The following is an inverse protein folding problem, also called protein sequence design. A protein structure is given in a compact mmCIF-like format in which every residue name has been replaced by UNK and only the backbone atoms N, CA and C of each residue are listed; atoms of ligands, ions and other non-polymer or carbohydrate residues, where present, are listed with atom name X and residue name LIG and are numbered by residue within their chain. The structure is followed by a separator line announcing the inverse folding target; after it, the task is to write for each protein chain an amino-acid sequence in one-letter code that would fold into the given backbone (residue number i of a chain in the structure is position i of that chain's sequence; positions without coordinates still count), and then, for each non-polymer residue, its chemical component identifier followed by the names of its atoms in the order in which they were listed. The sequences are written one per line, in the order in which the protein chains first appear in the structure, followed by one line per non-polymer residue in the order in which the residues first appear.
data_IF_863077352865
#
_entry.id   IF_863077352865
#
_cell.length_a   1.000
_cell.length_b   1.000
_cell.length_c   1.000
_cell.angle_alpha   90.00
_cell.angle_beta   90.00
_cell.angle_gamma   90.00
#
_symmetry.space_group_name_H-M   'P 1'
#
loop_
_entity.id
_entity.type
_entity.pdbx_description
1 polymer ?
#
# COMPACT_ATOMS: atom_id res chain seq x y z
N UNK A 1 27.46 -4.34 17.99
CA UNK A 1 26.61 -3.49 18.02
C UNK A 1 25.50 -3.69 16.89
N UNK A 2 24.73 -4.69 17.15
CA UNK A 2 23.58 -4.89 16.42
C UNK A 2 21.90 -4.32 16.59
N UNK A 3 21.08 -4.02 15.79
CA UNK A 3 20.07 -3.51 15.72
C UNK A 3 19.06 -4.30 15.66
N UNK A 4 18.29 -4.30 16.77
CA UNK A 4 17.20 -5.25 17.19
C UNK A 4 16.38 -4.49 16.65
N UNK A 5 15.20 -4.61 16.23
CA UNK A 5 13.80 -4.06 16.64
C UNK A 5 12.82 -5.25 17.29
N UNK A 6 12.28 -4.51 18.33
CA UNK A 6 11.29 -5.06 18.79
C UNK A 6 9.70 -4.71 18.71
N UNK A 7 9.16 -5.77 18.20
CA UNK A 7 7.32 -5.45 17.87
C UNK A 7 6.60 -6.43 19.30
N UNK A 8 6.23 -5.57 20.06
CA UNK A 8 5.13 -5.98 21.10
C UNK A 8 3.74 -6.12 20.50
N UNK A 9 3.61 -7.40 20.54
CA UNK A 9 2.13 -7.83 19.65
C UNK A 9 1.07 -8.51 20.96
N UNK A 10 0.41 -8.09 21.33
CA UNK A 10 -0.54 -9.12 22.32
C UNK A 10 -1.48 -9.35 22.25
N UNK A 11 -1.96 -10.83 22.61
CA UNK A 11 -3.26 -11.32 21.92
C UNK A 11 -4.39 -10.17 22.43
N UNK A 12 -4.80 -9.96 23.78
CA UNK A 12 -5.68 -9.17 24.18
C UNK A 12 -6.23 -8.08 23.80
N UNK A 13 -6.43 -7.32 22.57
CA UNK A 13 -7.25 -6.18 22.17
C UNK A 13 -8.51 -6.18 22.27
N UNK A 14 -8.89 -5.17 22.80
CA UNK A 14 -10.27 -4.81 23.88
C UNK A 14 -11.13 -4.26 22.47
N UNK A 15 -10.97 -3.39 21.76
CA UNK A 15 -11.38 -2.62 20.92
C UNK A 15 -11.69 -3.43 19.34
N UNK A 16 -10.56 -4.41 18.62
CA UNK A 16 -10.22 -4.89 18.03
C UNK A 16 -10.35 -6.26 18.27
N UNK A 17 -10.71 -7.58 18.33
CA UNK A 17 -10.40 -8.82 18.84
C UNK A 17 -9.21 -9.01 17.61
N UNK A 18 -8.01 -9.46 18.02
CA UNK A 18 -6.88 -10.28 17.32
C UNK A 18 -6.26 -9.22 16.48
N UNK A 19 -6.31 -7.62 16.83
CA UNK A 19 -5.77 -6.74 16.39
C UNK A 19 -4.62 -6.40 15.13
N UNK A 20 -3.48 -7.93 16.22
CA UNK A 20 -2.46 -7.31 15.26
C UNK A 20 -2.60 -8.51 14.36
N UNK A 21 -3.45 -9.43 14.21
CA UNK A 21 -3.42 -10.75 12.89
C UNK A 21 -4.86 -10.58 12.35
N UNK A 22 -5.65 -9.26 12.82
CA UNK A 22 -6.59 -8.91 11.53
C UNK A 22 -6.05 -8.27 10.01
N UNK A 23 -6.89 -8.78 9.36
CA UNK A 23 -6.60 -8.84 7.78
C UNK A 23 -6.62 -7.42 7.44
N UNK A 24 -5.77 -6.55 7.25
CA UNK A 24 -5.24 -4.90 6.99
C UNK A 24 -4.64 -5.24 5.47
N UNK A 25 -5.76 -4.58 4.49
CA UNK A 25 -5.14 -4.50 3.30
C UNK A 25 -4.76 -5.76 2.32
N UNK A 26 -5.46 -6.87 3.04
CA UNK A 26 -5.34 -8.58 2.05
C UNK A 26 -3.91 -8.92 3.17
N UNK A 27 -3.79 -8.60 3.71
CA UNK A 27 -2.45 -9.03 5.07
C UNK A 27 -3.03 -8.70 6.40
N UNK A 28 -2.21 -9.66 7.37
CA UNK A 28 -2.24 -9.90 8.65
C UNK A 28 -2.03 -8.32 9.24
N UNK A 29 -1.89 -7.53 10.01
CA UNK A 29 -1.81 -6.17 10.53
C UNK A 29 -0.36 -5.99 10.70
N UNK A 30 0.29 -6.67 11.68
CA UNK A 30 1.70 -6.84 12.07
C UNK A 30 2.54 -7.23 11.10
N UNK A 31 1.86 -8.09 9.65
CA UNK A 31 2.79 -8.44 8.59
C UNK A 31 3.47 -6.96 7.76
N UNK A 32 2.67 -5.59 7.90
CA UNK A 32 3.20 -4.18 7.18
C UNK A 32 4.51 -3.95 7.83
N UNK A 33 4.59 -4.19 9.20
CA UNK A 33 5.77 -3.72 9.93
C UNK A 33 6.64 -4.46 9.94
N UNK A 34 6.67 -5.81 9.96
CA UNK A 34 7.75 -7.10 9.82
C UNK A 34 8.01 -7.10 8.00
N UNK A 35 7.29 -6.81 7.58
CA UNK A 35 7.70 -6.72 5.91
C UNK A 35 8.90 -5.95 5.99
N UNK A 36 8.19 -4.53 6.18
CA UNK A 36 9.44 -3.41 6.71
C UNK A 36 10.69 -3.25 7.19
N UNK A 37 10.68 -3.91 8.33
CA UNK A 37 11.34 -4.26 9.26
C UNK A 37 12.37 -5.44 8.20
N UNK A 38 12.12 -6.41 7.63
CA UNK A 38 13.03 -7.29 6.85
C UNK A 38 13.67 -6.08 4.94
N UNK A 39 13.85 -5.44 5.27
CA UNK A 39 13.85 -4.41 4.19
C UNK A 39 14.95 -3.34 4.59
N UNK A 40 14.67 -3.26 5.45
CA UNK A 40 15.59 -2.27 6.40
C UNK A 40 16.67 -2.44 7.26
N UNK A 41 17.67 -1.57 7.59
CA UNK A 41 19.10 -1.87 7.80
C UNK A 41 19.35 -2.71 9.87
N UNK A 42 17.95 -3.15 10.09
CA UNK A 42 17.65 -4.05 11.33
C UNK A 42 18.21 -5.30 10.82
N UNK A 43 19.42 -5.46 12.09
CA UNK A 43 20.29 -7.39 12.02
C UNK A 43 18.34 -8.15 12.79
N UNK A 44 17.96 -7.86 13.48
CA UNK A 44 17.10 -8.75 14.01
C UNK A 44 15.95 -8.21 14.15
N UNK A 45 14.90 -8.97 14.39
CA UNK A 45 13.34 -8.24 14.66
C UNK A 45 12.87 -9.06 15.92
N UNK A 46 12.22 -9.05 16.70
CA UNK A 46 12.03 -10.07 17.69
C UNK A 46 10.38 -9.83 17.67
N UNK A 47 9.17 -10.40 17.80
CA UNK A 47 8.52 -10.35 18.39
C UNK A 47 7.68 -10.84 19.24
N UNK A 48 7.47 -9.90 20.53
CA UNK A 48 7.18 -10.51 22.09
C UNK A 48 5.81 -10.06 22.03
N UNK A 49 4.98 -11.72 21.64
CA UNK A 49 3.71 -12.28 21.89
C UNK A 49 3.08 -13.28 23.21
N UNK A 50 1.90 -13.19 23.44
CA UNK A 50 1.66 -14.03 24.46
C UNK A 50 0.35 -15.44 23.91
N UNK A 51 0.27 -15.02 22.48
CA UNK A 51 -0.64 -15.50 22.25
C UNK A 51 0.19 -16.54 21.10
N UNK A 52 -0.34 -17.94 21.09
CA UNK A 52 0.10 -19.14 20.12
C UNK A 52 -0.17 -18.60 18.61
N UNK A 53 -1.30 -18.14 18.72
CA UNK A 53 -2.09 -17.51 17.41
C UNK A 53 -1.30 -16.35 16.61
N UNK A 54 -1.05 -15.58 17.50
CA UNK A 54 0.15 -14.75 16.41
C UNK A 54 1.47 -15.17 16.11
N UNK A 55 2.09 -15.99 17.00
CA UNK A 55 3.04 -16.61 16.90
C UNK A 55 2.75 -17.97 15.83
N UNK A 56 2.06 -18.69 15.48
CA UNK A 56 1.61 -19.12 14.18
C UNK A 56 1.73 -18.42 13.05
N UNK A 57 1.16 -17.64 12.76
CA UNK A 57 0.86 -16.44 12.20
C UNK A 57 2.14 -15.43 11.92
N UNK A 58 3.18 -15.70 12.54
CA UNK A 58 4.22 -14.69 11.98
C UNK A 58 5.26 -15.68 11.52
N UNK A 59 5.39 -16.52 12.08
CA UNK A 59 6.55 -17.84 11.91
C UNK A 59 5.81 -18.28 10.59
N UNK A 60 4.51 -18.22 9.99
CA UNK A 60 4.04 -18.39 8.38
C UNK A 60 4.43 -17.71 7.41
N UNK A 61 5.00 -16.54 7.57
CA UNK A 61 5.53 -15.39 7.24
C UNK A 61 7.20 -15.79 6.60
N UNK A 62 7.90 -16.79 7.29
CA UNK A 62 8.66 -17.42 6.79
C UNK A 62 10.01 -16.58 6.29
N UNK A 63 9.90 -14.76 7.40
CA UNK A 63 10.54 -13.87 7.32
C UNK A 63 12.09 -14.08 8.08
N UNK A 64 13.16 -14.45 7.46
CA UNK A 64 14.09 -14.77 7.97
C UNK A 64 15.10 -13.91 9.31
N UNK A 65 14.94 -12.41 9.37
CA UNK A 65 15.44 -12.05 10.53
C UNK A 65 14.73 -11.97 12.05
N UNK A 66 13.26 -12.57 11.23
CA UNK A 66 11.49 -12.66 12.26
C UNK A 66 12.26 -14.11 13.41
N UNK A 67 12.33 -13.38 14.75
CA UNK A 67 12.16 -15.00 15.63
C UNK A 67 10.62 -14.21 16.44
N UNK A 68 10.27 -15.30 17.09
CA UNK A 68 9.08 -14.83 18.56
C UNK A 68 9.68 -14.99 19.56
N UNK A 69 9.29 -14.21 20.69
CA UNK A 69 9.77 -14.03 21.69
C UNK A 69 8.52 -14.50 22.49
N UNK A 70 8.09 -15.83 23.20
CA UNK A 70 7.11 -15.78 24.03
C UNK A 70 7.29 -14.86 25.30
N UNK A 71 6.31 -13.83 25.37
CA UNK A 71 6.63 -13.14 27.16
C UNK A 71 5.89 -13.57 28.09
N UNK A 72 6.31 -12.92 29.35
CA UNK A 72 5.20 -13.13 30.45
C UNK A 72 3.96 -12.89 30.42
N UNK A 73 2.93 -13.94 30.54
CA UNK A 73 1.26 -13.57 30.74
C UNK A 73 1.00 -12.67 32.17
N UNK A 74 2.16 -11.91 32.67
CA UNK A 74 1.73 -10.96 33.34
C UNK A 74 2.26 -9.76 33.10
N UNK A 75 3.13 -9.78 31.99
CA UNK A 75 3.45 -8.70 31.03
C UNK A 75 2.48 -8.11 29.86
N UNK A 76 1.31 -8.72 29.76
CA UNK A 76 0.12 -9.22 28.93
C UNK A 76 -0.77 -8.16 29.28
N UNK A 77 -1.06 -7.69 30.38
CA UNK A 77 -2.44 -7.07 31.24
C UNK A 77 -2.17 -5.41 30.59
N UNK A 78 -3.44 -5.40 30.81
CA UNK A 78 -4.02 -4.01 30.31
C UNK A 78 -3.16 -2.63 30.79
N UNK A 79 -2.60 -3.36 32.40
CA UNK A 79 -1.79 -2.29 33.39
C UNK A 79 -0.80 -1.96 32.84
N UNK A 80 -0.16 -3.32 32.00
CA UNK A 80 1.11 -3.08 31.64
C UNK A 80 2.02 -2.28 30.46
N UNK A 81 2.97 -1.89 30.78
CA UNK A 81 3.29 -0.91 30.42
C UNK A 81 4.16 -1.03 29.38
N UNK A 82 4.56 -0.62 28.26
CA UNK A 82 5.45 -1.06 27.31
C UNK A 82 7.16 -1.04 27.52
N UNK A 83 7.55 0.01 28.66
CA UNK A 83 8.68 -0.12 29.12
C UNK A 83 8.36 -1.77 29.86
N UNK A 84 7.85 -2.23 30.81
CA UNK A 84 8.46 -3.64 31.53
C UNK A 84 8.69 -4.89 30.59
N UNK A 85 7.77 -4.91 29.27
CA UNK A 85 7.85 -6.02 28.08
C UNK A 85 8.89 -5.34 27.45
N UNK A 86 9.32 -4.47 27.52
CA UNK A 86 10.82 -4.30 26.63
C UNK A 86 12.33 -4.51 27.95
N UNK A 87 11.81 -4.19 28.73
CA UNK A 87 12.55 -4.74 30.16
C UNK A 87 13.09 -6.25 30.39
N UNK A 88 11.94 -6.88 30.60
CA UNK A 88 11.88 -8.41 30.64
C UNK A 88 12.44 -8.87 28.93
N UNK A 89 12.18 -8.30 27.59
CA UNK A 89 13.00 -9.27 26.66
C UNK A 89 14.63 -8.78 27.06
N UNK A 90 14.89 -7.60 27.35
CA UNK A 90 16.54 -6.79 27.95
C UNK A 90 16.75 -7.88 28.66
N UNK A 91 16.58 -8.15 29.61
CA UNK A 91 16.97 -8.92 31.29
C UNK A 91 16.97 -10.42 30.60
N UNK A 92 15.94 -11.39 29.59
CA UNK A 92 15.82 -12.27 28.96
C UNK A 92 17.05 -12.47 27.59
N UNK A 93 17.35 -11.67 27.17
CA UNK A 93 18.48 -11.05 26.09
C UNK A 93 19.27 -11.08 26.43
N UNK A 94 20.89 -11.86 26.56
CA UNK A 94 21.88 -11.23 26.71
C UNK A 94 22.30 -10.37 25.73
N UNK A 95 22.06 -8.93 25.65
CA UNK A 95 21.97 -8.42 24.33
C UNK A 95 22.92 -7.29 25.24
N UNK A 96 23.87 -6.39 24.33
CA UNK A 96 25.30 -5.68 24.29
C UNK A 96 24.47 -4.21 25.07
N UNK A 97 24.99 -3.46 26.04
CA UNK A 97 25.23 -2.23 26.09
C UNK A 97 25.09 -1.33 24.91
N UNK A 98 25.97 -1.78 24.17
CA UNK A 98 25.91 -1.45 22.67
C UNK A 98 25.02 -1.39 21.65
N UNK A 99 24.07 -2.56 21.87
CA UNK A 99 23.16 -2.34 21.17
C UNK A 99 22.03 -1.72 20.61
N UNK A 100 21.76 -1.44 19.47
CA UNK A 100 20.29 -0.54 19.34
C UNK A 100 19.09 -1.37 19.37
N UNK A 101 18.27 -0.69 20.06
CA UNK A 101 17.01 -1.00 20.01
C UNK A 101 16.16 -0.39 19.62
N UNK A 102 14.87 -0.91 19.03
CA UNK A 102 13.88 -0.18 18.36
C UNK A 102 12.57 -0.66 18.37
N UNK A 103 11.85 0.13 19.38
CA UNK A 103 10.56 -0.34 19.49
C UNK A 103 9.46 0.07 18.25
N UNK A 104 8.62 -1.07 17.96
CA UNK A 104 7.94 -0.53 16.54
C UNK A 104 6.68 -0.97 17.35
N UNK A 105 5.29 -0.16 16.80
CA UNK A 105 4.19 -0.11 17.25
C UNK A 105 3.57 -0.52 15.80
N UNK A 106 2.64 -1.76 16.49
CA UNK A 106 2.21 -2.86 15.33
C UNK A 106 0.72 -1.85 14.54
N UNK A 107 0.00 -0.73 15.67
CA UNK A 107 -0.86 0.33 15.20
C UNK A 107 -0.23 1.03 14.01
N UNK A 108 0.84 1.50 13.96
CA UNK A 108 0.92 2.37 13.10
C UNK A 108 1.58 1.52 11.05
N UNK A 109 0.90 1.15 10.75
CA UNK A 109 1.41 0.30 9.27
C UNK A 109 2.12 0.73 8.36
N UNK A 110 1.92 2.52 8.29
CA UNK A 110 1.97 2.72 7.13
C UNK A 110 3.82 3.08 7.40
N UNK A 111 4.44 2.76 8.49
CA UNK A 111 6.00 3.15 8.56
C UNK A 111 7.08 1.83 7.53
N UNK A 112 7.55 2.52 6.57
CA UNK A 112 8.28 1.76 5.74
C UNK A 112 9.83 1.63 6.12
N UNK A 113 10.77 0.93 5.22
CA UNK A 113 12.39 0.87 5.54
C UNK A 113 12.37 1.93 5.28
N UNK A 114 12.47 2.47 4.58
CA UNK A 114 13.40 4.48 4.21
C UNK A 114 13.08 4.75 5.78
N UNK A 115 12.08 4.50 6.35
CA UNK A 115 11.77 5.57 7.64
C UNK A 115 12.41 5.06 8.94
N UNK A 116 12.72 3.73 8.99
CA UNK A 116 13.75 2.78 9.70
C UNK A 116 14.95 3.36 9.61
N UNK A 117 15.69 3.29 8.23
CA UNK A 117 17.00 3.81 8.18
C UNK A 117 17.16 5.19 8.10
N UNK A 118 16.43 6.21 7.98
CA UNK A 118 16.50 7.37 8.55
C UNK A 118 16.77 7.63 10.01
N UNK A 119 15.92 7.05 10.77
CA UNK A 119 15.89 7.18 12.00
C UNK A 119 17.03 6.93 12.73
N UNK A 120 17.69 5.60 12.13
CA UNK A 120 18.91 5.16 12.45
C UNK A 120 20.13 6.09 11.85
N UNK A 121 20.27 6.09 10.89
CA UNK A 121 21.11 7.37 10.63
C UNK A 121 20.97 8.29 11.75
N UNK A 122 20.01 9.17 12.12
CA UNK A 122 19.60 10.37 12.97
C UNK A 122 20.05 9.80 14.63
N UNK A 123 20.02 8.76 14.52
CA UNK A 123 20.33 7.79 16.03
C UNK A 123 21.97 8.48 16.17
N UNK A 124 22.51 8.00 15.30
CA UNK A 124 24.47 8.27 15.09
C UNK A 124 24.15 9.73 15.84
N UNK A 125 23.83 10.75 16.06
CA UNK A 125 24.16 11.96 16.71
C UNK A 125 22.87 12.24 17.97
N UNK A 126 22.40 11.28 18.48
CA UNK A 126 21.78 11.32 19.60
C UNK A 126 21.11 10.22 19.92
N UNK A 127 21.01 10.41 21.51
CA UNK A 127 20.89 9.72 22.64
C UNK A 127 19.52 8.56 22.32
N UNK A 128 18.48 9.30 21.89
CA UNK A 128 17.39 8.11 21.59
C UNK A 128 16.69 8.98 20.25
N UNK A 129 15.66 8.48 19.34
CA UNK A 129 14.71 8.84 18.46
C UNK A 129 13.13 9.01 18.38
N UNK A 130 12.32 9.94 18.37
CA UNK A 130 11.29 9.35 18.55
C UNK A 130 10.77 9.85 16.96
N UNK A 131 9.31 8.89 16.66
CA UNK A 131 8.80 9.51 15.75
C UNK A 131 7.60 10.27 15.65
N UNK A 132 7.90 11.51 14.68
CA UNK A 132 6.58 12.36 14.97
C UNK A 132 6.06 12.24 13.50
N UNK A 133 5.15 13.20 13.43
CA UNK A 133 3.93 14.10 12.59
C UNK A 133 4.01 15.93 12.64
N UNK A 134 4.12 16.49 11.67
CA UNK A 134 3.27 17.64 11.72
C UNK A 134 2.03 18.11 11.78
N UNK A 135 1.39 18.52 12.77
CA UNK A 135 0.17 18.57 13.48
C UNK A 135 -0.35 20.09 13.28
N UNK A 136 -0.87 20.73 12.66
CA UNK A 136 -1.75 22.09 12.15
C UNK A 136 -2.85 22.24 12.95
N UNK A 137 -3.13 21.61 14.28
CA UNK A 137 -4.21 21.29 14.49
C UNK A 137 -4.02 22.64 16.12
N UNK A 138 -5.18 23.02 16.10
CA UNK A 138 -5.29 24.05 17.30
C UNK A 138 -5.43 22.99 18.77
N UNK A 139 -4.67 23.31 19.40
CA UNK A 139 -4.69 22.16 20.99
C UNK A 139 -5.51 23.40 21.83
N UNK A 140 -6.19 22.62 22.99
CA UNK A 140 -6.86 23.70 23.93
C UNK A 140 -7.06 22.45 25.26
N UNK A 141 -6.64 22.97 26.43
CA UNK A 141 -6.73 22.87 27.68
C UNK A 141 -8.04 22.60 27.78
N UNK A 142 -8.76 22.23 28.90
CA UNK A 142 -9.91 21.42 29.42
C UNK A 142 -10.36 23.51 30.58
N UNK A 143 -9.25 23.83 30.85
CA UNK A 143 -9.70 25.44 31.11
C UNK A 143 -10.25 26.43 30.14
N UNK A 144 -10.13 25.64 28.55
CA UNK A 144 -10.78 26.67 27.95
C UNK A 144 -9.72 27.82 27.73
N UNK A 145 -8.68 27.17 28.01
CA UNK A 145 -7.53 27.81 27.11
C UNK A 145 -6.79 27.26 25.87
N UNK A 146 -6.50 28.56 24.89
CA UNK A 146 -5.42 27.43 24.23
C UNK A 146 -4.38 27.41 24.63
N UNK A 147 -4.02 26.31 23.59
CA UNK A 147 -1.93 25.84 24.45
C UNK A 147 -1.31 26.45 23.39
N UNK A 148 -1.77 26.68 21.85
CA UNK A 148 -0.49 26.24 21.09
C UNK A 148 -0.54 27.52 20.10
N UNK A 149 -1.81 28.56 20.29
CA UNK A 149 -2.03 29.82 19.38
C UNK A 149 -2.49 30.57 20.10
N UNK A 150 -2.72 32.25 19.80
CA UNK A 150 -3.08 33.28 20.18
C UNK A 150 -4.54 33.15 19.77
N UNK A 151 -5.77 33.22 20.07
CA UNK A 151 -7.36 33.53 20.14
C UNK A 151 -7.41 34.53 19.26
N UNK A 152 -6.85 35.94 19.65
CA UNK A 152 -7.51 36.69 19.01
C UNK A 152 -6.71 37.15 17.75
N UNK A 153 -5.82 36.69 17.81
CA UNK A 153 -4.51 36.43 15.95
C UNK A 153 -4.34 34.90 15.42
N UNK A 154 -5.44 34.21 15.31
CA UNK A 154 -5.64 32.91 15.16
C UNK A 154 -4.78 33.05 13.61
N UNK A 155 -3.83 31.90 13.45
CA UNK A 155 -2.78 32.35 12.20
C UNK A 155 -3.73 31.07 11.36
N UNK A 156 -3.66 31.45 10.00
CA UNK A 156 -4.00 30.40 9.08
C UNK A 156 -3.19 29.26 8.66
N UNK A 157 -3.76 28.64 7.99
CA UNK A 157 -2.80 26.76 7.58
C UNK A 157 -1.54 27.31 6.98
N UNK A 158 -1.84 28.34 6.34
CA UNK A 158 -0.56 28.39 5.12
C UNK A 158 0.60 29.15 6.01
N UNK A 159 0.49 29.53 6.88
CA UNK A 159 0.91 30.60 7.93
C UNK A 159 1.38 29.91 9.23
N UNK A 160 1.04 28.84 9.47
CA UNK A 160 1.19 27.92 10.69
C UNK A 160 2.45 26.95 10.56
N UNK A 161 3.38 27.27 11.18
CA UNK A 161 4.31 26.19 10.92
C UNK A 161 3.49 24.44 11.33
N UNK A 162 3.06 24.69 12.60
CA UNK A 162 2.74 23.43 13.12
C UNK A 162 3.39 22.76 14.30
N UNK A 163 2.82 22.00 14.83
CA UNK A 163 4.09 21.03 15.86
C UNK A 163 4.02 19.60 15.99
N UNK A 164 5.08 19.07 16.31
CA UNK A 164 5.65 17.53 15.84
C UNK A 164 4.56 17.48 16.91
N UNK A 165 4.23 15.99 16.84
CA UNK A 165 3.25 15.62 17.67
C UNK A 165 3.63 13.37 16.95
N UNK A 166 4.45 13.03 18.20
CA UNK A 166 4.21 11.77 18.07
C UNK A 166 3.39 10.91 17.68
N UNK A 167 3.59 9.68 16.49
CA UNK A 167 2.89 9.04 15.83
C UNK A 167 3.05 7.50 16.14
N UNK A 168 3.41 7.50 17.66
CA UNK A 168 3.61 5.86 18.14
C UNK A 168 3.84 5.00 17.09
N UNK A 169 5.14 5.25 15.87
CA UNK A 169 5.46 4.04 14.72
C UNK A 169 6.56 3.39 15.05
N UNK A 170 7.44 4.23 15.70
CA UNK A 170 8.86 3.48 16.48
C UNK A 170 10.17 4.52 17.14
N UNK A 171 10.61 3.78 17.69
CA UNK A 171 11.55 4.33 19.02
C UNK A 171 12.72 3.91 18.71
N UNK A 172 13.87 4.97 19.02
CA UNK A 172 15.18 3.96 18.61
C UNK A 172 16.07 4.57 20.55
N UNK A 173 16.65 3.52 20.89
CA UNK A 173 17.69 3.79 22.01
C UNK A 173 18.95 2.76 22.29
N UNK A 174 19.59 3.39 22.53
CA UNK A 174 20.49 2.25 23.40
C UNK A 174 20.12 1.23 24.18
N UNK A 175 20.58 -0.08 24.19
CA UNK A 175 19.69 -0.98 25.47
C UNK A 175 20.98 -0.64 26.69
N UNK A 176 22.11 -0.05 26.66
CA UNK A 176 22.51 0.90 28.57
C UNK A 176 21.49 2.19 28.49
N UNK A 177 20.96 2.68 27.54
CA UNK A 177 20.17 3.87 27.81
C UNK A 177 18.78 3.49 28.45
N UNK A 178 18.21 2.54 27.92
CA UNK A 178 16.83 2.01 28.18
C UNK A 178 17.37 1.17 29.75
N UNK A 179 17.88 0.59 29.99
CA UNK A 179 18.22 0.12 31.08
C UNK A 179 18.02 1.08 32.35
N UNK A 180 19.15 2.15 31.59
CA UNK A 180 19.74 2.94 32.97
C UNK A 180 18.60 4.26 33.33
N UNK A 181 17.70 4.33 31.87
CA UNK A 181 16.38 5.17 32.55
C UNK A 181 15.50 4.28 32.58
N UNK A 182 15.11 2.74 32.44
CA UNK A 182 13.84 2.36 32.30
C UNK A 182 12.32 2.54 31.53
N UNK A 183 13.24 3.77 30.59
CA UNK A 183 12.25 3.86 29.74
C UNK A 183 13.01 4.05 28.42
N UNK A 184 11.81 3.53 27.28
CA UNK A 184 12.13 3.85 25.33
C UNK A 184 12.76 4.74 25.05
N UNK A 185 12.94 6.00 25.53
CA UNK A 185 13.37 7.47 25.04
C UNK A 185 13.75 8.13 26.47
N UNK A 186 15.28 8.71 26.28
CA UNK A 186 15.91 9.64 27.17
C UNK A 186 17.40 10.34 26.47
N UNK A 187 17.87 11.50 27.23
CA UNK A 187 18.89 12.17 26.63
C UNK A 187 18.62 12.81 26.10
N UNK A 188 19.65 13.38 24.79
CA UNK A 188 19.80 14.46 23.59
C UNK A 188 18.81 13.58 22.60
N UNK A 189 16.95 14.10 22.56
CA UNK A 189 16.27 13.78 21.99
C UNK A 189 16.45 13.96 20.25
N UNK A 190 16.67 13.62 19.53
CA UNK A 190 16.27 13.29 18.05
C UNK A 190 14.34 12.88 17.65
N UNK A 191 14.00 14.10 16.77
CA UNK A 191 12.82 13.57 15.81
C UNK A 191 12.42 13.42 14.51
N UNK A 192 12.22 12.08 14.62
CA UNK A 192 12.21 12.03 13.27
C UNK A 192 10.78 12.18 12.48
N UNK A 193 10.88 13.53 11.97
CA UNK A 193 9.85 13.92 11.20
C UNK A 193 8.75 12.67 9.74
N UNK A 194 8.03 12.13 9.75
CA UNK A 194 6.75 11.43 9.14
C UNK A 194 6.11 12.24 8.62
N UNK A 195 5.81 11.63 7.25
CA UNK A 195 4.77 12.05 6.12
C UNK A 195 3.29 12.15 7.48
N UNK A 196 2.27 13.29 7.56
CA UNK A 196 1.48 13.70 7.97
C UNK A 196 0.33 12.81 8.18
N UNK A 197 -0.01 11.71 7.03
CA UNK A 197 -1.03 10.61 6.52
C UNK A 197 -0.06 9.26 7.86
N UNK A 198 1.04 9.44 8.14
CA UNK A 198 1.66 8.14 9.32
C UNK A 198 0.85 8.64 10.69
N UNK A 199 0.21 9.65 11.01
CA UNK A 199 -0.03 10.17 12.06
C UNK A 199 -1.29 9.11 12.86
N UNK A 200 -2.01 8.22 11.83
CA UNK A 200 -2.89 7.80 11.71
C UNK A 200 -2.54 6.23 12.42
N UNK A 201 -3.17 6.06 13.71
CA UNK A 201 -3.06 4.79 14.23
C UNK A 201 -4.22 4.23 14.80
N UNK A 202 -4.11 2.74 14.54
CA UNK A 202 -5.35 1.96 14.64
C UNK A 202 -5.33 1.53 15.76
N UNK A 203 -6.70 2.03 16.46
CA UNK A 203 -6.87 1.86 18.12
C UNK A 203 -8.38 1.33 18.06
N UNK A 204 -9.32 2.09 16.74
CA UNK A 204 -10.58 1.67 16.81
C UNK A 204 -10.93 1.32 15.94
N UNK A 205 -12.30 1.05 15.52
CA UNK A 205 -12.73 0.03 14.17
C UNK A 205 -13.11 1.00 13.10
N UNK A 206 -13.52 2.33 13.68
CA UNK A 206 -12.98 3.41 12.44
C UNK A 206 -11.24 3.87 11.74
N UNK A 207 -10.47 3.81 12.69
CA UNK A 207 -9.40 3.97 12.11
C UNK A 207 -8.96 3.01 11.29
N UNK A 208 -9.57 1.81 11.41
CA UNK A 208 -9.33 0.66 10.53
C UNK A 208 -9.74 1.03 9.14
N UNK A 209 -11.12 1.73 8.83
CA UNK A 209 -11.37 2.16 7.35
C UNK A 209 -10.51 3.25 6.99
N UNK A 210 -10.14 4.13 7.64
CA UNK A 210 -9.21 5.76 7.37
C UNK A 210 -7.95 4.78 6.84
N UNK A 211 -7.34 4.38 7.33
CA UNK A 211 -6.08 3.70 7.47
C UNK A 211 -5.66 3.07 6.41
N UNK A 212 -7.16 2.14 6.05
CA UNK A 212 -6.78 0.64 4.50
C UNK A 212 -6.68 2.08 3.44
N UNK A 213 -7.74 3.00 3.59
CA UNK A 213 -7.61 3.59 2.39
C UNK A 213 -6.39 4.51 2.18
N UNK A 214 -6.10 5.10 3.29
CA UNK A 214 -4.68 6.21 3.32
C UNK A 214 -3.77 4.87 3.08
N UNK A 215 -3.63 3.27 3.29
CA UNK A 215 -2.70 2.40 3.39
C UNK A 215 -2.53 2.23 1.54
N UNK A 216 -3.91 2.23 1.02
CA UNK A 216 -4.04 2.06 -0.28
C UNK A 216 -3.49 2.95 -1.19
N UNK A 217 -4.18 4.32 -1.21
CA UNK A 217 -3.91 5.39 -2.46
C UNK A 217 -2.13 5.56 -1.64
N UNK A 218 -1.52 5.93 -0.44
CA UNK A 218 -0.60 6.12 -0.46
C UNK A 218 0.74 5.87 -0.20
N UNK A 219 0.26 4.39 0.09
CA UNK A 219 1.66 3.38 0.39
C UNK A 219 1.52 2.04 -0.66
N UNK A 220 0.43 1.82 -1.19
CA UNK A 220 0.33 0.61 -1.80
C UNK A 220 0.30 0.94 -3.39
N UNK A 221 -0.68 2.23 -3.83
CA UNK A 221 -0.36 2.51 -5.19
C UNK A 221 0.89 3.33 -5.48
N UNK A 222 1.49 3.88 -4.38
CA UNK A 222 2.94 4.15 -4.91
C UNK A 222 3.92 2.99 -4.39
N UNK A 223 3.99 2.24 -4.12
CA UNK A 223 4.82 1.02 -4.61
C UNK A 223 4.93 0.69 -5.89
N UNK A 224 5.71 0.42 -6.17
CA UNK A 224 6.28 0.63 -7.96
C UNK A 224 5.61 -0.96 -8.28
N UNK A 225 4.52 -0.72 -8.87
CA UNK A 225 4.00 -2.16 -9.88
C UNK A 225 4.93 -2.12 -11.05
N UNK A 226 5.96 -2.84 -10.60
CA UNK A 226 6.66 -3.37 -11.52
C UNK A 226 6.20 -3.96 -13.00
N UNK A 227 6.35 -3.14 -14.01
CA UNK A 227 5.82 -3.45 -14.96
C UNK A 227 6.69 -3.42 -16.07
N UNK A 228 7.67 -3.81 -15.51
CA UNK A 228 9.03 -4.35 -16.40
C UNK A 228 8.93 -5.67 -17.31
N UNK A 229 8.00 -6.91 -16.77
CA UNK A 229 7.11 -7.75 -17.32
C UNK A 229 6.33 -8.02 -17.90
N UNK A 230 6.13 -6.71 -18.08
CA UNK A 230 4.64 -6.74 -19.25
C UNK A 230 4.72 -6.69 -20.97
N UNK A 231 4.70 -7.51 -21.60
CA UNK A 231 4.90 -8.02 -23.13
C UNK A 231 3.50 -7.07 -23.95
N UNK A 232 2.57 -7.49 -23.09
CA UNK A 232 1.68 -7.28 -24.19
C UNK A 232 0.08 -6.54 -22.93
N UNK A 233 -0.14 -5.89 -24.12
CA UNK A 233 -1.53 -5.04 -23.54
C UNK A 233 -2.90 -5.36 -24.46
N UNK A 234 -4.10 -5.42 -23.81
CA UNK A 234 -4.88 -5.69 -24.34
C UNK A 234 -6.16 -4.73 -23.97
N UNK A 235 -6.98 -4.31 -24.34
CA UNK A 235 -7.98 -3.25 -24.27
C UNK A 235 -9.72 -3.99 -24.86
N UNK A 236 -10.62 -3.96 -23.80
CA UNK A 236 -11.58 -4.13 -24.44
C UNK A 236 -12.29 -2.67 -25.19
N UNK A 237 -13.17 -2.55 -25.83
CA UNK A 237 -13.73 -1.57 -27.25
C UNK A 237 -14.87 -0.71 -25.78
N UNK A 238 -15.99 -1.38 -25.67
CA UNK A 238 -17.02 -0.68 -25.33
C UNK A 238 -16.21 -0.54 -23.67
N UNK A 239 -16.77 1.07 -23.29
CA UNK A 239 -16.76 1.38 -21.93
C UNK A 239 -15.48 1.61 -21.92
N UNK A 240 -13.92 1.24 -22.56
CA UNK A 240 -12.71 1.30 -22.89
C UNK A 240 -12.39 2.36 -23.73
N UNK A 241 -12.18 1.68 -24.67
CA UNK A 241 -11.66 2.73 -25.68
C UNK A 241 -13.04 3.47 -26.44
N UNK A 242 -14.24 3.23 -26.21
CA UNK A 242 -15.54 4.32 -26.18
C UNK A 242 -15.78 4.59 -25.14
N UNK A 243 -16.92 5.30 -24.96
CA UNK A 243 -17.39 5.77 -23.36
C UNK A 243 -19.00 5.02 -23.14
N UNK A 244 -19.47 3.68 -24.13
CA UNK A 244 -20.20 2.75 -23.67
C UNK A 244 -21.32 3.22 -24.12
N UNK A 245 -21.07 4.91 -25.22
CA UNK A 245 -22.25 5.27 -25.99
C UNK A 245 -22.41 4.65 -27.06
N UNK A 246 -23.62 4.19 -28.12
CA UNK A 246 -23.87 4.12 -29.01
C UNK A 246 -24.67 4.94 -29.74
N UNK A 247 -24.67 5.20 -31.29
CA UNK A 247 -25.44 6.41 -31.62
C UNK A 247 -26.26 5.52 -32.89
N UNK A 248 -26.94 6.10 -33.53
CA UNK A 248 -27.97 5.00 -34.08
C UNK A 248 -28.75 6.13 -35.15
N UNK A 249 -28.56 5.86 -36.42
CA UNK A 249 -29.21 6.69 -37.24
C UNK A 249 -30.25 5.93 -37.49
N UNK A 250 -31.56 6.68 -37.92
CA UNK A 250 -33.42 6.09 -38.82
C UNK A 250 -32.87 5.17 -39.74
N UNK A 251 -31.78 5.25 -40.01
CA UNK A 251 -31.56 4.29 -41.61
C UNK A 251 -30.79 3.03 -40.91
N UNK A 252 -30.32 2.73 -39.53
CA UNK A 252 -30.06 2.10 -38.56
C UNK A 252 -28.36 1.89 -38.60
N UNK A 253 -27.68 3.20 -39.05
CA UNK A 253 -25.59 2.62 -39.15
C UNK A 253 -25.95 3.59 -37.40
N UNK A 254 -24.75 2.65 -36.99
CA UNK A 254 -24.25 2.67 -35.91
C UNK A 254 -22.63 3.57 -35.83
N UNK A 255 -22.44 4.71 -35.08
CA UNK A 255 -21.26 5.01 -34.46
C UNK A 255 -20.64 4.60 -33.29
N UNK A 256 -19.28 5.13 -33.10
CA UNK A 256 -19.04 4.98 -31.73
C UNK A 256 -17.72 5.81 -31.59
N UNK A 257 -17.64 6.70 -30.52
CA UNK A 257 -16.33 7.33 -30.27
C UNK A 257 -15.13 6.75 -29.51
N UNK A 258 -14.04 6.92 -30.74
CA UNK A 258 -12.84 6.55 -30.19
C UNK A 258 -12.12 7.44 -29.55
N UNK A 259 -11.58 7.64 -28.94
CA UNK A 259 -10.27 8.50 -27.90
C UNK A 259 -8.65 8.13 -29.39
N UNK A 260 -8.58 9.63 -28.90
CA UNK A 260 -7.31 9.79 -29.96
C UNK A 260 -6.29 9.41 -29.59
N UNK A 261 -5.78 9.98 -27.92
CA UNK A 261 -4.93 9.76 -26.87
C UNK A 261 -4.62 8.10 -26.97
N UNK A 262 -6.18 7.58 -26.40
CA UNK A 262 -5.67 6.10 -26.15
C UNK A 262 -4.75 5.63 -27.60
N UNK A 263 -5.16 5.99 -28.92
CA UNK A 263 -4.81 5.88 -30.28
C UNK A 263 -3.00 5.89 -30.05
N UNK A 264 -2.71 7.01 -29.09
CA UNK A 264 -1.52 7.26 -29.16
C UNK A 264 -0.46 6.80 -28.21
N UNK A 265 -1.16 6.31 -26.96
CA UNK A 265 -0.99 5.67 -26.02
C UNK A 265 -0.28 4.18 -26.42
N UNK A 266 -1.97 3.62 -27.44
CA UNK A 266 -0.70 2.49 -27.88
C UNK A 266 0.09 2.28 -29.03
N UNK A 267 0.48 3.28 -29.48
CA UNK A 267 1.65 3.63 -30.51
C UNK A 267 2.75 3.60 -29.41
N UNK A 268 2.68 4.44 -28.52
CA UNK A 268 3.75 4.37 -27.50
C UNK A 268 4.42 3.18 -26.83
N UNK A 269 3.89 2.01 -26.50
CA UNK A 269 3.79 0.62 -25.94
C UNK A 269 4.72 0.25 -27.21
N UNK A 270 3.85 0.16 -28.47
CA UNK A 270 4.85 -0.67 -29.52
C UNK A 270 5.70 0.19 -30.15
N UNK A 271 6.52 1.53 -29.87
CA UNK A 271 7.60 1.61 -29.58
C UNK A 271 8.31 1.03 -28.72
N UNK A 272 8.03 0.97 -27.43
CA UNK A 272 9.00 0.19 -26.15
C UNK A 272 8.85 -1.39 -26.47
N UNK A 273 8.52 -1.51 -27.62
CA UNK A 273 8.15 -3.20 -27.94
C UNK A 273 7.52 -3.99 -27.15
N UNK A 274 6.36 -3.39 -26.20
CA UNK A 274 5.04 -3.87 -26.14
C UNK A 274 4.13 -4.14 -26.88
N UNK A 275 3.37 -5.37 -27.17
CA UNK A 275 2.85 -5.49 -27.91
C UNK A 275 1.56 -5.31 -27.45
N UNK A 276 0.30 -4.91 -28.85
CA UNK A 276 -0.73 -3.87 -28.62
C UNK A 276 -2.03 -4.82 -29.40
N UNK A 277 -3.66 -5.05 -28.34
CA UNK A 277 -4.40 -5.78 -29.17
C UNK A 277 -5.69 -4.83 -28.61
N UNK A 278 -6.32 -5.14 -29.27
CA UNK A 278 -8.26 -5.03 -28.94
C UNK A 278 -8.78 -6.65 -28.18
N UNK A 279 -9.64 -6.79 -27.41
CA UNK A 279 -10.26 -7.96 -27.65
C UNK A 279 -11.53 -8.09 -26.96
N UNK A 280 -12.95 -7.47 -27.68
CA UNK A 280 -14.34 -7.67 -28.18
C UNK A 280 -15.46 -8.37 -28.16
N UNK A 281 -16.36 -8.48 -27.34
CA UNK A 281 -17.45 -9.28 -27.55
C UNK A 281 -18.20 -9.65 -28.63
N UNK A 282 -18.21 -7.83 -29.11
CA UNK A 282 -18.74 -7.82 -30.95
C UNK A 282 -18.10 -7.91 -31.72
N UNK A 283 -18.58 -8.09 -32.92
CA UNK A 283 -18.19 -8.57 -33.97
C UNK A 283 -18.74 -7.50 -35.00
N UNK A 284 -17.63 -6.60 -34.99
CA UNK A 284 -18.35 -4.85 -36.34
C UNK A 284 -17.32 -4.59 -37.20
N UNK A 285 -17.37 -4.35 -38.20
CA UNK A 285 -16.52 -3.54 -38.91
C UNK A 285 -15.39 -2.45 -38.51
N UNK A 286 -16.20 -1.79 -37.48
CA UNK A 286 -16.12 -0.39 -37.04
C UNK A 286 -14.78 -0.66 -36.41
N UNK A 287 -14.87 -1.72 -35.42
CA UNK A 287 -13.89 -2.06 -34.64
C UNK A 287 -12.47 -2.60 -34.96
N UNK A 288 -12.57 -3.31 -36.18
CA UNK A 288 -11.81 -3.75 -37.55
C UNK A 288 -10.99 -2.59 -38.02
N UNK A 289 -11.88 -1.74 -38.32
CA UNK A 289 -11.39 -0.64 -38.86
C UNK A 289 -10.36 0.06 -38.28
N UNK A 290 -10.47 0.44 -36.63
CA UNK A 290 -10.00 1.17 -35.82
C UNK A 290 -8.98 0.33 -35.55
N UNK A 291 -8.80 -1.25 -35.25
CA UNK A 291 -7.66 -1.78 -35.21
C UNK A 291 -6.29 -1.58 -36.11
N UNK A 292 -6.65 -1.79 -37.67
CA UNK A 292 -5.83 -1.95 -38.87
C UNK A 292 -5.46 -0.17 -38.80
N UNK A 293 -6.20 0.99 -38.52
CA UNK A 293 -5.60 2.50 -38.08
C UNK A 293 -4.91 2.31 -37.09
N UNK A 294 -4.72 1.97 -36.47
CA UNK A 294 -3.81 1.73 -34.84
C UNK A 294 -2.84 1.17 -35.35
N UNK A 295 -2.66 -0.27 -36.01
CA UNK A 295 -1.78 -1.03 -36.42
C UNK A 295 -1.65 -2.16 -35.39
N UNK A 296 -2.62 -2.18 -34.77
CA UNK A 296 -2.46 -3.24 -33.38
C UNK A 296 -1.87 -4.61 -33.93
N UNK A 297 -1.16 -4.91 -33.32
CA UNK A 297 -0.42 -6.73 -32.92
C UNK A 297 -1.64 -7.69 -32.91
N UNK A 298 -2.69 -7.70 -32.20
CA UNK A 298 -3.93 -8.22 -32.28
C UNK A 298 -5.18 -7.92 -32.21
N UNK A 299 -6.21 -8.53 -32.97
CA UNK A 299 -7.20 -7.73 -32.53
C UNK A 299 -8.65 -9.23 -32.63
N UNK A 300 -8.94 -9.15 -31.45
CA UNK A 300 -9.95 -10.42 -31.05
C UNK A 300 -11.24 -9.41 -31.20
N UNK A 301 -12.54 -10.71 -32.02
CA UNK A 301 -13.66 -9.74 -32.18
C UNK A 301 -14.81 -11.46 -32.16
N UNK A 302 -15.69 -10.76 -31.72
CA UNK A 302 -16.79 -12.07 -31.15
C UNK A 302 -16.31 -12.34 -30.05
N UNK A 303 -15.60 -12.21 -29.44
CA UNK A 303 -15.38 -12.98 -27.85
C UNK A 303 -16.40 -13.89 -27.21
N UNK A 304 -16.22 -14.83 -26.64
CA UNK A 304 -17.42 -15.18 -26.39
C UNK A 304 -16.63 -15.70 -24.41
N UNK A 305 -15.11 -16.11 -24.62
CA UNK A 305 -14.46 -16.36 -23.98
C UNK A 305 -13.23 -15.88 -23.73
N UNK A 306 -12.58 -14.83 -22.97
CA UNK A 306 -12.16 -13.46 -23.28
C UNK A 306 -10.70 -14.47 -22.52
N UNK A 307 -10.87 -15.22 -21.35
CA UNK A 307 -9.42 -15.73 -20.75
C UNK A 307 -9.01 -17.11 -21.66
N UNK A 308 -9.76 -17.70 -22.23
CA UNK A 308 -9.18 -18.45 -23.23
C UNK A 308 -8.80 -18.39 -24.31
N UNK A 309 -9.00 -17.25 -24.77
CA UNK A 309 -8.19 -16.65 -26.02
C UNK A 309 -7.16 -15.86 -25.52
N UNK A 310 -6.82 -15.34 -24.77
CA UNK A 310 -5.33 -15.04 -24.27
C UNK A 310 -4.79 -15.63 -23.65
N UNK A 311 -5.33 -17.01 -23.05
CA UNK A 311 -4.55 -18.38 -22.66
C UNK A 311 -3.73 -18.87 -24.10
N UNK A 312 -4.90 -19.04 -25.09
CA UNK A 312 -4.01 -19.49 -26.33
C UNK A 312 -2.91 -18.35 -27.20
N UNK A 313 -3.14 -16.73 -26.85
CA UNK A 313 -2.17 -16.07 -27.03
C UNK A 313 -0.99 -16.14 -26.28
N UNK A 314 -0.98 -16.20 -25.20
CA UNK A 314 0.24 -16.45 -24.13
C UNK A 314 0.84 -17.68 -24.51
N UNK A 315 0.16 -18.54 -25.12
CA UNK A 315 1.07 -20.07 -25.33
C UNK A 315 1.62 -19.69 -27.20
N UNK A 316 1.22 -18.64 -28.19
CA UNK A 316 1.43 -18.59 -29.52
C UNK A 316 2.97 -17.49 -29.21
N UNK A 317 2.60 -16.92 -28.04
CA UNK A 317 3.53 -15.72 -27.68
C UNK A 317 4.97 -16.11 -26.88
N UNK A 318 4.79 -17.02 -26.29
CA UNK A 318 5.36 -17.84 -25.29
C UNK A 318 6.07 -17.02 -23.94
N UNK A 319 5.05 -16.56 -23.50
CA UNK A 319 4.77 -15.70 -22.36
C UNK A 319 3.50 -16.47 -21.27
N UNK A 320 3.40 -15.94 -20.01
CA UNK A 320 2.57 -15.92 -19.05
C UNK A 320 1.04 -15.08 -19.16
N UNK A 321 0.44 -15.37 -18.32
CA UNK A 321 -0.98 -14.25 -18.08
C UNK A 321 -0.15 -13.46 -17.35
N UNK A 322 1.06 -13.40 -16.68
CA UNK A 322 1.79 -12.57 -15.62
C UNK A 322 1.97 -11.21 -16.41
N UNK A 323 2.28 -11.62 -17.43
CA UNK A 323 3.59 -10.59 -18.33
C UNK A 323 2.48 -10.00 -19.10
N UNK A 324 0.70 -10.19 -19.18
CA UNK A 324 -0.14 -9.42 -19.99
C UNK A 324 -1.18 -8.18 -19.35
N UNK A 325 -0.68 -7.27 -19.52
CA UNK A 325 -1.94 -6.18 -18.86
C UNK A 325 -3.35 -6.09 -19.75
N UNK A 326 -4.33 -6.22 -18.98
CA UNK A 326 -5.94 -5.77 -19.26
C UNK A 326 -6.52 -4.77 -19.20
N UNK A 327 -7.27 -4.19 -20.27
CA UNK A 327 -8.32 -3.00 -19.38
C UNK A 327 -9.35 -3.33 -19.67
N UNK A 328 -10.18 -3.23 -18.61
CA UNK A 328 -12.18 -3.63 -18.85
C UNK A 328 -12.76 -3.04 -17.71
N UNK A 329 -14.28 -3.02 -18.03
CA UNK A 329 -14.88 -2.23 -17.56
C UNK A 329 -16.50 -3.02 -16.98
N UNK A 330 -16.65 -4.30 -17.64
CA UNK A 330 -17.91 -4.99 -17.68
C UNK A 330 -17.44 -6.27 -17.19
N UNK A 331 -18.57 -7.25 -16.60
CA UNK A 331 -18.91 -8.31 -16.22
C UNK A 331 -17.80 -9.59 -16.69
N UNK A 332 -18.29 -9.09 -18.36
CA UNK A 332 -17.80 -10.19 -19.65
C UNK A 332 -15.89 -9.95 -19.30
N UNK A 333 -15.56 -9.04 -18.78
CA UNK A 333 -13.99 -9.11 -18.24
C UNK A 333 -13.54 -9.61 -17.11
N UNK A 334 -14.27 -9.84 -16.08
CA UNK A 334 -14.24 -10.54 -14.99
C UNK A 334 -13.49 -11.44 -14.73
N UNK A 335 -13.45 -12.36 -15.22
CA UNK A 335 -12.66 -13.81 -15.47
C UNK A 335 -11.41 -13.38 -15.98
N UNK A 336 -11.15 -12.50 -16.98
CA UNK A 336 -9.70 -12.11 -17.66
C UNK A 336 -8.93 -11.27 -16.74
N UNK A 337 -9.61 -10.47 -16.21
CA UNK A 337 -9.08 -9.42 -14.83
C UNK A 337 -8.61 -9.76 -13.95
N UNK A 338 -9.31 -11.35 -13.39
CA UNK A 338 -8.73 -11.90 -12.29
C UNK A 338 -8.25 -12.42 -12.42
N UNK A 339 -6.86 -12.65 -13.65
CA UNK A 339 -6.21 -13.80 -13.85
C UNK A 339 -4.91 -12.78 -14.54
N UNK A 340 -4.75 -11.91 -15.13
CA UNK A 340 -3.80 -11.11 -15.78
C UNK A 340 -2.59 -11.14 -14.78
N UNK A 341 -1.58 -10.29 -15.08
CA UNK A 341 -0.62 -9.77 -14.39
C UNK A 341 -1.17 -8.14 -13.48
N UNK A 342 -1.47 -7.73 -14.76
CA UNK A 342 -1.55 -6.07 -14.80
C UNK A 342 -3.39 -6.16 -15.52
N UNK A 343 -4.41 -6.23 -14.19
CA UNK A 343 -5.44 -5.59 -14.22
C UNK A 343 -5.83 -4.39 -13.74
N UNK A 344 -6.45 -3.53 -14.87
CA UNK A 344 -7.12 -2.51 -14.68
C UNK A 344 -8.71 -1.79 -15.14
N UNK A 345 -9.37 -0.91 -14.79
CA UNK A 345 -10.51 -0.46 -15.54
C UNK A 345 -10.92 1.22 -14.75
N UNK A 346 -11.10 1.75 -16.22
CA UNK A 346 -11.77 2.78 -15.93
C UNK A 346 -12.83 3.09 -14.98
N UNK A 347 -12.71 4.56 -14.32
CA UNK A 347 -13.38 5.29 -13.51
C UNK A 347 -14.68 4.70 -13.00
N UNK A 348 -15.15 4.73 -14.38
CA UNK A 348 -17.12 4.55 -14.50
C UNK A 348 -17.04 2.80 -15.08
N UNK A 349 -16.32 2.53 -14.43
CA UNK A 349 -16.37 0.65 -14.30
C UNK A 349 -17.51 0.03 -13.38
N UNK A 350 -17.87 -1.40 -14.11
CA UNK A 350 -18.80 -1.93 -12.70
C UNK A 350 -18.34 -2.38 -11.76
N UNK A 351 -18.89 -1.93 -10.59
CA UNK A 351 -18.73 -2.27 -8.68
C UNK A 351 -18.27 -3.53 -8.94
N UNK A 352 -18.67 -4.48 -9.51
CA UNK A 352 -18.27 -6.03 -9.43
C UNK A 352 -16.38 -5.35 -9.87
N UNK A 353 -16.43 -4.71 -11.27
CA UNK A 353 -14.97 -4.65 -11.68
C UNK A 353 -14.00 -4.06 -10.57
N UNK A 354 -14.74 -3.32 -10.46
CA UNK A 354 -13.63 -2.30 -9.54
C UNK A 354 -13.05 -3.13 -8.02
N UNK A 355 -14.20 -3.92 -7.61
CA UNK A 355 -13.78 -4.94 -6.53
C UNK A 355 -12.68 -5.90 -6.87
N UNK A 356 -12.43 -6.28 -7.80
CA UNK A 356 -11.26 -7.35 -8.09
C UNK A 356 -10.43 -6.72 -7.27
N UNK A 357 -9.69 -7.45 -6.90
CA UNK A 357 -8.43 -7.70 -5.87
C UNK A 357 -7.40 -7.34 -6.96
N UNK A 358 -6.51 -6.02 -6.48
CA UNK A 358 -5.24 -5.08 -6.86
C UNK A 358 -5.75 -4.57 -8.35
N UNK A 359 -7.15 -4.57 -8.78
CA UNK A 359 -7.09 -4.26 -9.70
C UNK A 359 -6.62 -2.40 -9.79
N UNK A 360 -6.32 -1.91 -10.95
CA UNK A 360 -5.46 -0.65 -10.87
C UNK A 360 -7.14 0.38 -11.18
N UNK A 361 -7.93 1.19 -10.53
CA UNK A 361 -8.72 2.22 -10.51
C UNK A 361 -8.16 3.34 -11.28
N UNK A 362 -8.17 3.23 -12.69
CA UNK A 362 -7.97 4.58 -13.55
C UNK A 362 -8.71 5.85 -13.02
N UNK A 363 -8.06 6.82 -13.46
CA UNK A 363 -9.17 8.15 -12.57
C UNK A 363 -10.24 8.93 -14.25
N UNK A 364 -9.81 7.94 -15.22
CA UNK A 364 -10.18 8.44 -16.24
C UNK A 364 -11.33 7.58 -16.67
N UNK A 365 -12.34 7.86 -17.38
CA UNK A 365 -13.67 7.29 -17.60
C UNK A 365 -13.33 6.62 -19.07
N UNK A 366 -14.25 5.29 -19.67
CA UNK A 366 -14.07 5.09 -20.74
C UNK A 366 -14.42 6.15 -21.55
N UNK A 367 -13.45 5.96 -22.86
CA UNK A 367 -13.57 7.11 -24.03
C UNK A 367 -13.23 7.99 -23.92
N UNK A 368 -12.61 8.65 -22.71
CA UNK A 368 -12.11 9.86 -22.65
C UNK A 368 -10.12 9.67 -22.04
N UNK A 369 -9.28 8.62 -22.86
CA UNK A 369 -8.00 8.41 -22.63
C UNK A 369 -7.91 7.71 -21.42
N UNK A 370 -8.57 6.78 -21.40
CA UNK A 370 -8.16 5.51 -19.68
C UNK A 370 -6.92 4.49 -20.37
N UNK A 371 -6.98 4.35 -21.54
CA UNK A 371 -6.21 3.57 -21.86
C UNK A 371 -4.80 4.25 -21.96
N UNK A 372 -4.91 5.77 -22.15
CA UNK A 372 -3.66 6.34 -22.10
C UNK A 372 -3.03 6.72 -20.81
N UNK A 373 -3.65 6.77 -19.73
CA UNK A 373 -3.40 6.91 -18.57
C UNK A 373 -2.71 5.62 -18.19
N UNK A 374 -3.39 4.02 -18.25
CA UNK A 374 -2.35 3.06 -17.94
C UNK A 374 -0.98 2.96 -18.72
N UNK A 375 -1.28 3.20 -20.05
CA UNK A 375 0.06 3.50 -20.73
C UNK A 375 1.29 3.93 -19.91
N UNK A 376 0.60 5.74 -19.49
CA UNK A 376 1.71 6.11 -19.02
C UNK A 376 2.18 5.38 -17.62
N UNK A 377 1.03 4.86 -16.58
CA UNK A 377 1.79 4.21 -15.39
C UNK A 377 2.85 3.25 -16.44
N UNK A 378 2.60 2.11 -17.42
CA UNK A 378 3.61 1.16 -17.94
C UNK A 378 4.99 2.00 -18.36
N UNK A 379 4.64 2.94 -18.58
CA UNK A 379 6.30 3.49 -19.30
C UNK A 379 7.05 4.36 -18.20
N UNK A 380 6.65 4.45 -17.36
CA UNK A 380 7.26 5.08 -15.89
C UNK A 380 7.81 4.13 -15.61
#
# INVERSE_FOLDING_TARGET
MSVIAFVPARGGSKSIPEKNIQSFCGKPLIYWNLHELQRSDVDKIVVATDSERIKSVVESFNFPKVMVYDRDPENSQDTSSTESVMLEYIDYSNLLDSDVFILVQVTSPFTQAIHFNEGLELFKSHDSILSCCVSRRFIWREDGKALNYDIYNRPRRQDHKGHLIENGAFYISSVAKIIEKETRISGNIGLYEMPEYTSVEIDEVEDWIVAESLMKRLVLDQRDRDFSDIKILLSDVDGVLTDAGMYYTEDGDEFKKFCTYDGMGMQLLQNYGIKVGILTSEDKQLNRRRAQKLKLDFDFHGATDKLQIVKDLCKSEHITLNEVAYIGDDVNCFELLSNVGVAACPSNAMQKIKSIPNIIQLSKKGGQGVVRELVELILL
#
